data_IF_523477884322
#
_entry.id   IF_523477884322
#
_cell.length_a   1.000
_cell.length_b   1.000
_cell.length_c   1.000
_cell.angle_alpha   90.00
_cell.angle_beta   90.00
_cell.angle_gamma   90.00
#
_symmetry.space_group_name_H-M   'P 1'
#
loop_
_entity.id
_entity.type
_entity.pdbx_description
1 polymer ?
#
# COMPACT_ATOMS: atom_id res chain seq x y z
N UNK A 1 30.21 8.90 -3.35
CA UNK A 1 29.41 7.66 -2.48
C UNK A 1 28.61 7.91 -1.56
N UNK A 2 28.31 9.06 -0.59
CA UNK A 2 27.20 8.81 0.30
C UNK A 2 26.40 10.45 -0.80
N UNK A 3 26.79 11.38 -1.25
CA UNK A 3 26.28 12.15 -2.48
C UNK A 3 25.11 11.85 -3.13
N UNK A 4 25.87 10.56 -3.82
CA UNK A 4 24.92 9.79 -5.05
C UNK A 4 23.87 9.06 -4.47
N UNK A 5 23.55 8.71 -3.73
CA UNK A 5 22.64 8.01 -2.90
C UNK A 5 21.53 8.39 -2.11
N UNK A 6 22.06 10.05 -2.03
CA UNK A 6 20.79 11.07 -1.24
C UNK A 6 20.67 11.26 -2.63
N UNK A 7 21.00 11.70 -3.70
CA UNK A 7 20.50 11.99 -5.16
C UNK A 7 19.91 11.35 -5.53
N UNK A 8 19.75 9.90 -5.41
CA UNK A 8 18.90 8.78 -6.25
C UNK A 8 17.30 8.51 -5.51
N UNK A 9 17.95 8.97 -3.68
CA UNK A 9 16.35 8.88 -3.15
C UNK A 9 15.29 10.02 -3.27
N UNK A 10 16.81 11.50 -3.06
CA UNK A 10 15.53 12.80 -3.81
C UNK A 10 14.88 12.54 -5.27
N UNK A 11 15.83 11.64 -6.28
CA UNK A 11 14.96 11.62 -7.57
C UNK A 11 13.92 10.48 -7.26
N UNK A 12 13.88 9.25 -6.43
CA UNK A 12 12.95 8.46 -6.40
C UNK A 12 11.27 8.97 -5.84
N UNK A 13 11.96 9.99 -4.49
CA UNK A 13 10.77 10.49 -4.22
C UNK A 13 9.92 11.56 -5.23
N UNK A 14 10.54 12.54 -5.56
CA UNK A 14 9.98 13.12 -6.91
C UNK A 14 9.11 12.44 -7.84
N UNK A 15 9.74 11.15 -8.65
CA UNK A 15 8.67 10.44 -9.54
C UNK A 15 7.45 10.07 -8.23
N UNK A 16 8.06 8.96 -6.95
CA UNK A 16 6.79 8.66 -6.25
C UNK A 16 5.62 10.06 -6.09
N UNK A 17 6.27 11.13 -5.51
CA UNK A 17 4.91 12.16 -5.81
C UNK A 17 4.19 12.53 -6.95
N UNK A 18 4.53 12.51 -7.92
CA UNK A 18 4.12 12.68 -9.45
C UNK A 18 3.32 11.68 -9.93
N UNK A 19 3.86 10.19 -9.50
CA UNK A 19 2.37 9.07 -9.04
C UNK A 19 1.13 9.79 -9.15
N UNK A 20 1.25 9.87 -7.38
CA UNK A 20 0.19 9.86 -6.43
C UNK A 20 0.65 10.35 -4.99
N UNK A 21 -0.02 11.74 -4.41
CA UNK A 21 -0.16 12.52 -3.56
C UNK A 21 -0.68 11.79 -2.31
N UNK A 22 -1.25 10.54 -2.77
CA UNK A 22 -1.71 9.99 -1.23
C UNK A 22 -0.60 9.42 -0.61
N UNK A 23 -0.93 9.25 0.74
CA UNK A 23 0.06 8.99 1.72
C UNK A 23 -0.81 7.99 2.56
N UNK A 24 -1.20 6.42 1.94
CA UNK A 24 -1.56 5.24 3.06
C UNK A 24 -0.99 5.11 4.35
N UNK A 25 0.97 4.48 3.65
CA UNK A 25 1.44 4.39 4.79
C UNK A 25 0.67 5.07 6.44
N UNK A 26 1.06 6.61 5.91
CA UNK A 26 0.38 7.01 7.45
C UNK A 26 -0.74 6.44 7.95
N UNK A 27 -1.39 6.73 7.56
CA UNK A 27 -3.32 6.48 7.62
C UNK A 27 -2.91 4.33 8.42
N UNK A 28 -2.25 3.76 7.78
CA UNK A 28 -1.55 2.44 8.00
C UNK A 28 -1.39 2.36 9.83
N UNK A 29 -0.01 3.50 9.26
CA UNK A 29 0.43 3.62 10.67
C UNK A 29 -0.31 3.99 11.93
N UNK A 30 -1.29 4.63 12.07
CA UNK A 30 -2.08 5.26 12.88
C UNK A 30 -2.92 4.53 12.97
N UNK A 31 -3.52 4.04 12.18
CA UNK A 31 -4.62 2.50 12.88
C UNK A 31 -3.86 1.72 13.30
N UNK A 32 -2.80 1.24 13.21
CA UNK A 32 -1.81 -0.19 13.67
C UNK A 32 -1.52 1.09 15.85
N UNK A 33 -1.23 1.97 15.70
CA UNK A 33 -1.09 2.77 16.85
C UNK A 33 -1.70 2.95 17.76
N UNK A 34 -3.12 2.92 16.93
CA UNK A 34 -4.35 2.58 17.97
C UNK A 34 -5.38 1.23 18.15
N UNK A 35 -4.98 0.45 18.06
CA UNK A 35 -4.87 -1.18 17.67
C UNK A 35 -4.68 -1.38 19.36
N UNK A 36 -5.48 -2.20 20.11
CA UNK A 36 -5.65 -2.61 21.02
C UNK A 36 -4.85 -4.45 21.32
N UNK A 37 -3.81 -4.32 22.31
CA UNK A 37 -3.24 -5.67 22.28
C UNK A 37 -4.39 -6.84 22.09
N UNK A 38 -3.88 -7.94 21.61
CA UNK A 38 -5.15 -8.98 21.73
C UNK A 38 -5.99 -8.98 20.50
N UNK A 39 -6.64 -7.14 19.96
CA UNK A 39 -7.37 -7.20 18.88
C UNK A 39 -7.02 -8.02 17.61
N UNK A 40 -8.14 -8.75 17.11
CA UNK A 40 -7.54 -9.70 15.28
C UNK A 40 -7.00 -10.49 15.47
N UNK A 41 -6.55 -11.13 16.72
CA UNK A 41 -5.87 -12.20 16.95
C UNK A 41 -6.69 -13.52 16.14
N UNK A 42 -7.91 -13.48 16.56
CA UNK A 42 -8.97 -14.63 16.36
C UNK A 42 -9.44 -14.50 15.19
N UNK A 43 -9.26 -13.41 13.93
CA UNK A 43 -9.36 -13.39 12.81
C UNK A 43 -8.19 -13.96 12.24
N UNK A 44 -6.96 -13.91 12.63
CA UNK A 44 -5.77 -13.99 11.86
C UNK A 44 -5.73 -15.32 12.36
N UNK A 45 -5.98 -16.44 13.23
CA UNK A 45 -6.00 -17.73 13.45
C UNK A 45 -7.36 -18.26 12.87
N UNK A 46 -8.25 -17.70 12.07
CA UNK A 46 -9.34 -18.14 11.38
C UNK A 46 -8.95 -19.08 10.45
N UNK A 47 -9.30 -20.18 10.28
CA UNK A 47 -9.43 -20.80 9.12
C UNK A 47 -9.68 -20.22 7.82
N UNK A 48 -10.55 -19.20 7.70
CA UNK A 48 -10.80 -18.44 6.15
C UNK A 48 -9.68 -18.06 6.35
N UNK A 49 -9.04 -17.09 7.24
CA UNK A 49 -7.84 -16.18 6.55
C UNK A 49 -6.76 -17.52 6.66
N UNK A 50 -6.37 -18.54 7.08
CA UNK A 50 -5.44 -18.93 6.62
C UNK A 50 -5.66 -19.97 5.35
N UNK A 51 -6.53 -20.21 5.06
CA UNK A 51 -7.12 -20.25 3.63
C UNK A 51 -6.65 -19.48 2.77
N UNK A 52 -7.22 -18.64 2.28
CA UNK A 52 -6.83 -17.17 1.98
C UNK A 52 -5.60 -16.84 1.56
N UNK A 53 -4.63 -17.02 2.69
CA UNK A 53 -3.24 -16.31 3.04
C UNK A 53 -2.50 -17.23 2.61
N UNK A 54 -3.14 -18.52 2.58
CA UNK A 54 -1.59 -19.82 1.90
C UNK A 54 -2.68 -19.99 0.45
N UNK A 55 -3.63 -19.93 -0.11
CA UNK A 55 -3.88 -19.75 -2.04
C UNK A 55 -3.71 -18.30 -2.79
N UNK A 56 -3.13 -18.62 -3.48
CA UNK A 56 -3.13 -17.78 -5.17
C UNK A 56 -4.04 -17.29 -5.16
N UNK A 57 -4.68 -15.90 -5.59
CA UNK A 57 -5.58 -15.46 -6.64
C UNK A 57 -6.75 -15.75 -5.98
N UNK A 58 -6.70 -15.39 -4.30
CA UNK A 58 -8.05 -15.24 -3.52
C UNK A 58 -8.47 -14.15 -3.00
N UNK A 59 -9.67 -13.70 -2.87
CA UNK A 59 -10.21 -12.81 -1.79
C UNK A 59 -11.62 -13.20 -0.72
N UNK A 60 -10.56 -12.39 0.40
CA UNK A 60 -12.17 -12.45 1.96
C UNK A 60 -11.93 -11.79 1.66
N UNK A 61 -13.90 -12.33 1.58
CA UNK A 61 -14.84 -11.11 1.43
C UNK A 61 -15.32 -10.89 3.46
N UNK A 62 -15.15 -9.97 3.91
CA UNK A 62 -15.49 -9.91 5.37
C UNK A 62 -16.20 -8.67 5.42
N UNK A 63 -18.29 -9.68 5.23
CA UNK A 63 -19.16 -8.37 5.28
C UNK A 63 -19.11 -8.07 7.32
N UNK A 64 -19.06 -6.84 7.66
CA UNK A 64 -19.90 -6.77 9.35
C UNK A 64 -20.68 -5.86 8.93
N UNK A 65 -21.06 -5.16 9.98
CA UNK A 65 -21.95 -4.11 10.40
C UNK A 65 -21.52 -2.89 10.55
N UNK A 66 -21.99 -1.39 10.31
CA UNK A 66 -21.39 -0.65 10.99
C UNK A 66 -20.94 -0.27 12.14
N UNK A 67 -19.57 0.36 12.79
CA UNK A 67 -18.91 0.09 13.53
C UNK A 67 -18.22 -0.92 14.12
N UNK A 68 -18.46 -2.31 13.65
CA UNK A 68 -17.47 -3.16 13.66
C UNK A 68 -16.10 -3.62 13.94
N UNK A 69 -15.32 -2.08 13.30
CA UNK A 69 -14.05 -2.53 13.41
C UNK A 69 -13.17 -3.17 11.80
N UNK A 70 -14.00 -3.19 10.84
CA UNK A 70 -13.74 -3.57 9.66
C UNK A 70 -12.08 -2.89 9.43
N UNK A 71 -12.20 -1.51 9.67
CA UNK A 71 -10.81 -0.58 9.36
C UNK A 71 -9.66 -1.35 10.12
N UNK A 72 -9.88 -1.38 11.58
CA UNK A 72 -8.63 -2.21 12.03
C UNK A 72 -8.44 -3.51 11.75
N UNK A 73 -9.81 -4.19 11.27
CA UNK A 73 -9.71 -5.49 10.64
C UNK A 73 -8.53 -5.68 9.76
N UNK A 74 -8.77 -4.92 8.82
CA UNK A 74 -7.93 -4.55 7.63
C UNK A 74 -6.52 -4.05 7.87
N UNK A 75 -6.48 -2.93 9.01
CA UNK A 75 -4.93 -2.62 9.29
C UNK A 75 -3.86 -3.57 9.80
N UNK A 76 -4.65 -4.37 11.05
CA UNK A 76 -3.99 -5.71 11.30
C UNK A 76 -3.42 -6.43 9.47
N UNK A 77 -4.69 -6.75 9.13
CA UNK A 77 -4.16 -7.61 8.30
C UNK A 77 -2.91 -7.27 6.95
N UNK A 78 -3.03 -5.74 7.25
CA UNK A 78 -1.87 -4.93 6.09
C UNK A 78 -0.27 -5.20 6.92
N UNK A 79 -0.83 -5.10 8.12
CA UNK A 79 0.77 -5.24 9.00
C UNK A 79 0.77 -6.64 9.26
N UNK A 80 0.37 -7.69 9.19
CA UNK A 80 0.65 -9.20 9.34
C UNK A 80 0.96 -9.70 7.58
N UNK A 81 0.83 -9.03 6.92
CA UNK A 81 1.31 -9.53 5.64
C UNK A 81 2.68 -9.49 5.49
N UNK A 82 3.26 -8.25 5.51
CA UNK A 82 4.67 -8.12 5.03
C UNK A 82 5.73 -8.89 5.65
N UNK A 83 5.19 -9.35 7.40
CA UNK A 83 5.99 -9.69 8.44
C UNK A 83 6.04 -11.14 8.27
N UNK A 84 5.02 -11.91 7.49
CA UNK A 84 4.61 -13.31 7.33
C UNK A 84 5.50 -13.81 6.54
N UNK A 85 5.28 -12.83 5.13
CA UNK A 85 5.75 -13.42 3.46
C UNK A 85 7.51 -12.83 3.75
N UNK A 86 8.57 -13.59 4.03
CA UNK A 86 10.02 -13.99 4.06
C UNK A 86 10.06 -13.87 2.34
N UNK A 87 9.50 -12.91 1.54
CA UNK A 87 9.96 -12.98 0.20
C UNK A 87 10.50 -11.29 -0.15
N UNK A 88 11.35 -10.99 -0.95
CA UNK A 88 11.97 -9.97 -1.56
C UNK A 88 11.29 -9.93 -3.29
N UNK A 89 10.38 -10.98 -3.90
CA UNK A 89 9.46 -10.99 -4.59
C UNK A 89 8.30 -10.72 -4.55
N UNK A 90 7.40 -10.58 -3.21
CA UNK A 90 6.14 -10.05 -3.15
C UNK A 90 6.13 -8.54 -2.71
N UNK A 91 5.57 -7.82 -3.51
CA UNK A 91 5.03 -6.70 -2.92
C UNK A 91 3.36 -6.43 -2.45
N UNK A 92 3.41 -5.63 -1.26
CA UNK A 92 1.72 -5.43 -0.62
C UNK A 92 2.00 -4.10 -0.70
N UNK A 93 0.44 -3.97 -1.50
CA UNK A 93 -0.27 -2.18 -1.68
C UNK A 93 -1.71 -2.65 -1.16
N UNK A 94 -2.19 -1.87 -0.79
CA UNK A 94 -3.67 -1.46 -0.26
C UNK A 94 -4.38 -0.26 -0.10
N UNK A 95 -5.90 0.01 0.05
CA UNK A 95 -6.41 1.20 -0.03
C UNK A 95 -7.26 1.70 0.87
N UNK A 96 -7.74 2.82 1.73
CA UNK A 96 -8.32 3.02 2.50
C UNK A 96 -9.28 4.14 1.87
N UNK A 97 -10.56 3.20 1.16
CA UNK A 97 -11.54 3.84 0.66
C UNK A 97 -12.37 5.08 1.33
N UNK A 98 -12.55 6.32 1.92
CA UNK A 98 -13.26 7.06 2.30
C UNK A 98 -14.75 7.84 1.58
N UNK A 99 -15.64 7.34 2.05
CA UNK A 99 -16.89 7.59 1.42
C UNK A 99 -17.39 9.01 1.08
N UNK A 100 -16.68 10.18 2.41
CA UNK A 100 -17.06 11.46 2.03
C UNK A 100 -16.19 11.78 0.98
N UNK A 101 -14.74 11.26 0.86
CA UNK A 101 -13.61 11.85 -0.47
C UNK A 101 -13.91 11.38 -1.29
N UNK A 102 -15.14 10.99 -2.14
CA UNK A 102 -15.10 10.16 -3.46
C UNK A 102 -14.89 10.89 -4.90
N UNK A 103 -14.56 12.47 -4.35
CA UNK A 103 -14.43 13.11 -5.45
C UNK A 103 -12.95 13.13 -5.50
N UNK A 104 -12.30 12.75 -4.78
CA UNK A 104 -10.58 12.86 -5.00
C UNK A 104 -10.25 11.03 -5.20
N UNK A 105 -11.22 10.08 -4.63
CA UNK A 105 -11.05 8.71 -4.87
C UNK A 105 -11.09 8.44 -6.39
N UNK A 106 -10.89 8.83 -7.40
CA UNK A 106 -10.85 8.35 -8.54
C UNK A 106 -10.53 6.81 -9.38
N UNK A 107 -10.83 6.28 -9.59
CA UNK A 107 -10.22 4.95 -10.18
C UNK A 107 -8.96 5.62 -10.33
N UNK A 108 -8.61 6.48 -11.17
CA UNK A 108 -7.38 6.38 -11.59
C UNK A 108 -5.93 7.11 -10.53
N UNK A 109 -6.68 7.64 -9.54
CA UNK A 109 -6.14 8.09 -8.18
C UNK A 109 -6.01 6.76 -7.63
N UNK A 110 -6.46 5.83 -7.73
CA UNK A 110 -6.79 4.72 -6.86
C UNK A 110 -5.59 3.95 -7.06
N UNK A 111 -5.54 3.56 -8.37
CA UNK A 111 -4.67 3.16 -9.38
C UNK A 111 -3.26 3.64 -8.91
N UNK A 112 -3.25 4.92 -9.23
CA UNK A 112 -1.80 5.20 -9.35
C UNK A 112 -1.20 5.08 -7.50
N UNK A 113 -2.22 5.41 -6.45
CA UNK A 113 -1.57 5.04 -4.99
C UNK A 113 -1.07 3.74 -5.17
N UNK A 114 -1.58 2.65 -5.54
CA UNK A 114 -1.47 0.89 -5.33
C UNK A 114 0.00 0.97 -6.72
N UNK A 115 0.48 2.05 -7.70
CA UNK A 115 1.34 2.04 -8.57
C UNK A 115 2.87 2.23 -7.18
N UNK A 116 2.35 3.11 -6.66
CA UNK A 116 3.35 3.84 -5.70
C UNK A 116 4.14 3.37 -4.67
N UNK A 117 2.67 2.18 -4.21
CA UNK A 117 3.24 1.72 -2.78
C UNK A 117 4.34 0.29 -3.64
N UNK A 118 3.90 -0.13 -4.70
CA UNK A 118 4.33 -1.35 -5.21
C UNK A 118 5.99 -0.92 -5.64
N UNK A 119 6.14 0.53 -6.25
CA UNK A 119 7.15 1.10 -6.59
C UNK A 119 8.07 0.95 -5.42
N UNK A 120 7.65 1.51 -4.03
CA UNK A 120 8.12 1.87 -2.61
C UNK A 120 8.77 0.42 -2.10
N UNK A 121 7.91 -0.52 -2.61
CA UNK A 121 8.49 -1.83 -1.62
C UNK A 121 9.76 -2.66 -3.68
N UNK A 122 9.39 -2.60 -4.58
CA UNK A 122 10.62 -3.13 -4.98
C UNK A 122 10.80 -2.34 -6.19
N UNK A 123 12.74 -2.01 -6.01
CA UNK A 123 13.47 -0.91 -6.87
C UNK A 123 13.38 -1.53 -8.20
N UNK A 124 13.46 -2.69 -8.88
CA UNK A 124 13.29 -2.81 -10.41
C UNK A 124 12.32 -2.56 -11.47
N UNK A 125 10.95 -1.85 -10.39
CA UNK A 125 9.80 -1.20 -11.24
C UNK A 125 9.89 0.44 -11.58
N UNK A 126 10.99 1.09 -11.01
CA UNK A 126 11.65 2.59 -10.60
C UNK A 126 11.94 2.35 -12.34
N UNK A 127 12.58 1.65 -12.84
CA UNK A 127 13.18 2.01 -14.27
C UNK A 127 12.46 2.72 -15.36
N UNK A 128 11.35 1.66 -15.61
CA UNK A 128 10.25 1.82 -16.61
C UNK A 128 9.70 2.98 -16.18
N UNK A 129 9.08 3.64 -15.08
CA UNK A 129 8.48 4.42 -14.60
C UNK A 129 9.30 6.12 -14.61
N UNK A 130 10.71 5.71 -14.28
CA UNK A 130 11.58 6.81 -14.28
C UNK A 130 11.78 7.05 -16.36
N UNK A 131 11.92 6.58 -16.83
CA UNK A 131 11.51 6.90 -18.64
C UNK A 131 10.25 7.30 -18.75
N UNK A 132 9.60 7.33 -18.34
CA UNK A 132 7.74 7.65 -18.35
C UNK A 132 7.90 9.30 -17.69
N UNK A 133 8.34 9.40 -16.56
CA UNK A 133 8.08 10.63 -15.67
C UNK A 133 9.53 11.94 -16.84
N UNK A 134 10.41 11.22 -17.01
CA UNK A 134 11.35 11.92 -17.80
C UNK A 134 10.49 12.33 -19.41
N UNK A 135 10.55 11.71 -19.99
CA UNK A 135 9.51 12.29 -20.70
C UNK A 135 8.20 13.07 -20.99
N UNK A 136 7.60 12.89 -20.04
CA UNK A 136 6.53 13.64 -19.35
C UNK A 136 7.02 14.88 -18.95
N UNK A 137 8.33 14.85 -18.68
CA UNK A 137 8.95 16.39 -18.19
C UNK A 137 9.32 17.07 -18.89
N UNK A 138 9.99 16.71 -20.34
CA UNK A 138 10.67 17.09 -21.31
C UNK A 138 9.47 17.58 -22.29
N UNK A 139 8.20 17.28 -22.35
CA UNK A 139 7.00 17.66 -22.87
C UNK A 139 6.13 18.96 -22.33
N UNK A 140 6.30 19.67 -21.15
CA UNK A 140 5.99 20.11 -20.30
C UNK A 140 6.98 21.71 -20.79
N UNK A 141 8.22 21.62 -21.37
CA UNK A 141 8.72 22.44 -21.56
C UNK A 141 8.04 23.25 -23.24
#
# INVERSE_FOLDING_TARGET
MRVDAIQQSQRRGKILEWISSTDFPTQQSDFIARRQEGTGVLFIDSPEFTKWFNESKRTLFCPCIPGAGKTMMAAITIDYLPRTVESNTIGVAYLYCNYKAQADQTTASLIAAILKQLMQAQPPVMEPVARLYEHHASLRT
#
